data_IF_701879857498
#
_entry.id   IF_701879857498
#
_cell.length_a   1.000
_cell.length_b   1.000
_cell.length_c   1.000
_cell.angle_alpha   90.00
_cell.angle_beta   90.00
_cell.angle_gamma   90.00
#
_symmetry.space_group_name_H-M   'P 1'
#
loop_
_entity.id
_entity.type
_entity.pdbx_description
1 polymer ?
#
# COMPACT_ATOMS: atom_id res chain seq x y z
N UNK A 1 27.09 -9.59 10.20
CA UNK A 1 26.33 -9.05 8.85
C UNK A 1 24.96 -8.94 9.18
N UNK A 2 24.11 -8.15 9.35
CA UNK A 2 22.67 -8.02 10.41
C UNK A 2 21.75 -7.97 9.01
N UNK A 3 21.31 -8.19 8.33
CA UNK A 3 20.31 -7.78 7.50
C UNK A 3 18.69 -7.67 8.33
N UNK A 4 18.40 -6.03 8.15
CA UNK A 4 17.33 -5.51 8.79
C UNK A 4 15.66 -6.65 7.85
N UNK A 5 15.36 -7.08 9.48
CA UNK A 5 14.09 -8.39 8.77
C UNK A 5 12.57 -7.19 9.33
N UNK A 6 12.41 -7.12 8.42
CA UNK A 6 10.27 -6.53 8.78
C UNK A 6 9.42 -8.00 8.69
N UNK A 7 8.75 -8.28 10.13
CA UNK A 7 7.67 -9.12 10.11
C UNK A 7 6.63 -9.02 9.32
N UNK A 8 5.72 -9.59 8.80
CA UNK A 8 4.22 -9.69 8.36
C UNK A 8 3.68 -10.51 8.65
N UNK A 9 2.25 -10.20 8.67
CA UNK A 9 1.27 -11.31 9.27
C UNK A 9 0.25 -10.90 9.82
N UNK A 10 -1.26 -10.89 9.83
CA UNK A 10 -2.17 -10.48 11.16
C UNK A 10 -2.51 -9.65 11.70
N UNK A 11 -1.70 -8.25 11.43
CA UNK A 11 -1.86 -7.13 11.89
C UNK A 11 -2.77 -6.21 11.84
N UNK A 12 -3.72 -6.39 13.05
CA UNK A 12 -5.36 -5.68 13.04
C UNK A 12 -5.44 -4.32 14.07
N UNK A 13 -4.69 -4.63 14.56
CA UNK A 13 -4.68 -3.30 15.99
C UNK A 13 -3.17 -3.13 16.91
N UNK A 14 -3.08 -2.11 17.76
CA UNK A 14 -1.54 -2.06 18.61
C UNK A 14 -1.25 -3.39 19.25
N UNK A 15 -2.54 -4.33 19.91
CA UNK A 15 -2.27 -5.52 20.53
C UNK A 15 -0.84 -6.58 19.69
N UNK A 16 -1.91 -6.96 18.47
CA UNK A 16 -1.25 -7.83 17.57
C UNK A 16 0.31 -7.33 17.54
N UNK A 17 -0.11 -6.05 16.72
CA UNK A 17 1.16 -5.69 16.39
C UNK A 17 2.66 -5.48 17.47
N UNK A 18 2.34 -5.21 18.50
CA UNK A 18 3.09 -5.47 19.97
C UNK A 18 3.45 -7.04 20.44
N UNK A 19 2.77 -7.57 19.99
CA UNK A 19 2.95 -9.16 20.03
C UNK A 19 3.72 -9.72 19.05
N UNK A 20 3.32 -8.88 17.55
CA UNK A 20 3.96 -9.84 16.61
C UNK A 20 5.65 -9.37 17.21
N UNK A 21 5.85 -7.65 17.24
CA UNK A 21 7.22 -7.32 17.73
C UNK A 21 8.00 -8.14 18.86
N UNK A 22 7.38 -8.20 19.51
CA UNK A 22 7.71 -9.09 20.65
C UNK A 22 8.06 -11.04 20.38
N UNK A 23 7.12 -11.36 20.04
CA UNK A 23 7.44 -12.63 19.34
C UNK A 23 8.41 -13.15 18.46
N UNK A 24 8.27 -11.93 17.55
CA UNK A 24 9.59 -11.94 16.09
C UNK A 24 11.12 -11.32 16.34
N UNK A 25 11.26 -10.24 17.76
CA UNK A 25 12.24 -9.32 17.85
C UNK A 25 12.36 -8.69 16.43
N UNK A 26 11.57 -7.98 15.90
CA UNK A 26 11.70 -7.29 15.25
C UNK A 26 11.23 -5.89 15.26
N UNK A 27 12.13 -4.71 14.72
CA UNK A 27 11.77 -3.34 15.33
C UNK A 27 10.84 -2.88 13.90
N UNK A 28 10.39 -3.35 13.05
CA UNK A 28 9.95 -3.07 12.24
C UNK A 28 8.54 -4.52 11.53
N UNK A 29 7.54 -3.55 11.07
CA UNK A 29 6.10 -4.87 11.12
C UNK A 29 5.75 -3.80 9.36
N UNK A 30 5.01 -4.74 8.72
CA UNK A 30 4.72 -4.68 7.58
C UNK A 30 2.97 -4.77 7.48
N UNK A 31 2.55 -4.06 6.87
CA UNK A 31 0.87 -3.80 7.15
C UNK A 31 -0.27 -4.10 5.97
N UNK A 32 -0.65 -5.12 5.78
CA UNK A 32 -1.08 -5.31 4.61
C UNK A 32 -2.63 -4.74 4.85
N UNK A 33 -3.51 -6.55 4.96
CA UNK A 33 -5.25 -6.28 4.69
C UNK A 33 -5.71 -5.10 5.71
N UNK A 34 -4.72 -5.38 7.20
CA UNK A 34 -5.31 -4.20 8.23
C UNK A 34 -5.87 -2.50 7.96
N UNK A 35 -4.64 -2.36 7.06
CA UNK A 35 -4.47 -0.92 6.49
C UNK A 35 -5.91 -0.78 5.55
N UNK A 36 -6.14 -1.37 4.85
CA UNK A 36 -7.82 -1.00 4.65
C UNK A 36 -8.50 -0.98 5.57
N UNK A 37 -8.50 -2.21 6.39
CA UNK A 37 -10.22 -1.88 7.38
C UNK A 37 -10.09 -0.65 8.16
N UNK A 38 -8.56 -0.16 8.65
CA UNK A 38 -8.38 0.76 9.32
C UNK A 38 -7.54 1.90 8.49
N UNK A 39 -8.06 2.64 7.91
CA UNK A 39 -7.02 3.92 7.08
C UNK A 39 -6.05 4.24 8.03
N UNK A 40 -6.18 4.36 9.08
CA UNK A 40 -4.91 4.84 9.94
C UNK A 40 -3.93 4.14 10.53
N UNK A 41 -4.16 2.59 10.34
CA UNK A 41 -4.01 1.03 11.40
C UNK A 41 -2.64 1.72 11.81
N UNK A 42 -1.09 2.57 10.81
CA UNK A 42 0.23 3.19 10.92
C UNK A 42 0.10 4.02 12.20
N UNK A 43 -0.75 4.50 12.72
CA UNK A 43 -0.62 5.67 13.71
C UNK A 43 -1.65 4.78 14.94
N UNK A 44 -2.39 3.86 14.46
CA UNK A 44 -2.69 3.01 15.53
C UNK A 44 -2.05 2.10 16.45
N UNK A 45 -1.26 1.61 15.44
CA UNK A 45 -0.19 0.69 15.87
C UNK A 45 1.27 1.50 16.27
N UNK A 46 1.55 2.87 15.95
CA UNK A 46 2.70 3.54 15.87
C UNK A 46 2.44 4.53 17.22
N UNK A 47 1.12 4.99 17.57
CA UNK A 47 0.90 5.91 18.56
C UNK A 47 0.01 5.42 19.29
N UNK A 48 -0.47 4.04 19.44
CA UNK A 48 -1.75 3.98 20.02
C UNK A 48 -2.86 4.90 20.39
N UNK A 49 -3.39 5.39 19.09
CA UNK A 49 -4.21 6.02 18.75
C UNK A 49 -5.44 5.41 18.10
N UNK A 50 -6.63 5.78 18.41
CA UNK A 50 -8.05 5.58 17.94
C UNK A 50 -8.19 5.26 16.93
N UNK A 51 -9.06 4.18 16.47
CA UNK A 51 -9.48 3.76 15.64
C UNK A 51 -9.74 4.57 14.41
N UNK A 52 -9.74 5.21 12.98
CA UNK A 52 -10.47 6.38 12.54
C UNK A 52 -12.00 6.34 12.42
N UNK A 53 -12.56 7.34 12.68
CA UNK A 53 -14.10 7.36 13.09
C UNK A 53 -14.97 7.19 12.18
N UNK A 54 -15.88 6.67 11.67
CA UNK A 54 -16.56 6.67 10.09
C UNK A 54 -16.59 7.54 9.84
N UNK A 55 -17.18 8.73 10.35
CA UNK A 55 -17.28 9.77 9.39
C UNK A 55 -15.77 10.57 8.68
N UNK A 56 -14.94 10.18 9.23
CA UNK A 56 -13.53 10.29 8.19
C UNK A 56 -13.21 9.21 7.28
N UNK A 57 -13.82 8.67 7.61
CA UNK A 57 -13.35 7.12 6.13
C UNK A 57 -14.66 7.39 5.16
N UNK A 58 -15.68 8.01 5.65
CA UNK A 58 -16.42 8.56 4.35
C UNK A 58 -15.90 9.50 3.55
N UNK A 59 -15.32 10.67 4.43
CA UNK A 59 -15.06 11.47 3.48
C UNK A 59 -13.72 11.30 2.76
N UNK A 60 -12.26 10.02 3.21
CA UNK A 60 -11.71 9.61 2.52
C UNK A 60 -12.34 8.85 1.17
N UNK A 61 -13.43 7.99 1.16
CA UNK A 61 -13.83 7.71 -0.01
C UNK A 61 -14.32 8.52 -0.70
N UNK A 62 -15.00 9.72 -0.50
CA UNK A 62 -15.49 10.96 -1.16
C UNK A 62 -14.35 11.34 -2.03
N UNK A 63 -13.40 11.42 -1.23
CA UNK A 63 -11.93 11.89 -2.06
C UNK A 63 -11.20 10.56 -3.07
N UNK A 64 -11.34 9.96 -3.03
CA UNK A 64 -10.96 8.77 -3.28
C UNK A 64 -11.93 8.62 -4.82
N UNK A 65 -12.87 8.79 -5.10
CA UNK A 65 -13.86 8.74 -5.85
C UNK A 65 -14.11 10.14 -7.01
N UNK A 66 -13.51 11.44 -6.20
CA UNK A 66 -13.17 12.46 -6.87
C UNK A 66 -11.70 12.23 -7.62
N UNK A 67 -10.81 11.70 -7.06
CA UNK A 67 -9.51 10.97 -7.82
C UNK A 67 -10.01 10.68 -9.34
N UNK A 68 -10.24 9.57 -8.98
CA UNK A 68 -10.70 9.11 -10.70
C UNK A 68 -11.47 9.51 -11.83
N UNK A 69 -12.12 10.80 -11.63
CA UNK A 69 -13.48 11.34 -12.43
C UNK A 69 -11.83 12.75 -12.95
N UNK A 70 -10.24 12.64 -11.93
CA UNK A 70 -9.42 13.41 -12.70
C UNK A 70 -8.27 12.86 -14.07
N UNK A 71 -8.79 11.83 -14.44
CA UNK A 71 -7.90 10.99 -15.57
C UNK A 71 -6.98 10.23 -15.29
N UNK A 72 -6.11 10.54 -13.77
CA UNK A 72 -4.64 10.38 -13.66
C UNK A 72 -4.81 8.82 -13.19
N UNK A 73 -5.85 8.03 -13.13
CA UNK A 73 -6.04 6.45 -13.50
C UNK A 73 -6.33 6.03 -14.57
N UNK A 74 -4.68 5.77 -15.13
CA UNK A 74 -5.13 4.93 -16.59
C UNK A 74 -5.15 3.35 -15.79
N UNK A 75 -6.83 3.50 -15.71
CA UNK A 75 -7.13 1.61 -15.44
C UNK A 75 -5.44 0.72 -16.22
N UNK A 76 -4.77 0.14 -15.98
CA UNK A 76 -3.98 -1.01 -16.69
C UNK A 76 -4.88 -1.32 -17.58
N UNK A 77 -4.76 -1.00 -18.67
CA UNK A 77 -5.58 -1.81 -19.99
C UNK A 77 -5.84 -3.33 -19.67
N UNK A 78 -6.94 -3.55 -19.43
CA UNK A 78 -6.87 -5.40 -18.85
C UNK A 78 -6.08 -5.29 -20.14
N UNK A 79 -4.75 -6.33 -20.24
CA UNK A 79 -4.11 -6.81 -21.00
C UNK A 79 -4.90 -8.21 -21.86
N UNK A 80 -5.44 -8.24 -23.02
CA UNK A 80 -6.13 -9.14 -23.71
C UNK A 80 -5.37 -10.39 -23.18
N UNK A 81 -6.31 -11.19 -22.24
CA UNK A 81 -5.69 -12.43 -22.45
C UNK A 81 -5.93 -13.17 -23.63
N UNK A 82 -4.84 -12.93 -24.47
CA UNK A 82 -4.69 -14.15 -25.25
C UNK A 82 -4.77 -15.62 -25.15
N UNK A 83 -5.21 -16.30 -25.28
CA UNK A 83 -5.05 -17.86 -25.28
C UNK A 83 -4.44 -18.28 -26.38
N UNK A 84 -3.02 -18.22 -26.28
CA UNK A 84 -2.08 -18.82 -26.92
C UNK A 84 -1.09 -19.22 -25.86
N UNK A 85 -0.90 -20.58 -25.48
CA UNK A 85 0.71 -20.59 -24.62
C UNK A 85 1.98 -20.05 -25.45
N UNK A 86 2.77 -19.80 -24.20
CA UNK A 86 4.37 -19.47 -24.08
C UNK A 86 4.41 -18.38 -23.29
N UNK A 87 5.57 -18.80 -22.27
CA UNK A 87 6.17 -18.40 -21.23
C UNK A 87 7.16 -16.83 -22.23
N UNK A 88 7.00 -15.69 -21.74
CA UNK A 88 8.28 -15.23 -21.94
C UNK A 88 7.93 -14.01 -21.09
N UNK A 89 8.26 -13.98 -19.38
CA UNK A 89 8.90 -13.05 -18.56
C UNK A 89 9.70 -12.05 -19.35
N UNK A 90 9.60 -10.71 -19.69
CA UNK A 90 10.78 -9.91 -19.56
C UNK A 90 9.72 -8.45 -20.27
N UNK A 91 9.59 -7.40 -19.68
CA UNK A 91 9.11 -6.06 -20.46
C UNK A 91 9.56 -5.11 -19.54
N UNK A 92 11.05 -4.45 -19.37
CA UNK A 92 11.55 -3.49 -19.13
C UNK A 92 11.01 -2.31 -18.40
N UNK A 93 10.87 -1.58 -17.47
CA UNK A 93 10.04 -0.80 -17.16
C UNK A 93 11.33 0.34 -17.83
N UNK A 94 10.69 0.81 -18.92
CA UNK A 94 11.59 2.51 -19.42
C UNK A 94 10.18 2.95 -19.22
N UNK A 95 10.50 3.85 -18.01
CA UNK A 95 9.76 5.16 -18.40
C UNK A 95 9.84 5.66 -19.34
N UNK A 96 8.69 6.48 -20.02
CA UNK A 96 8.53 7.59 -20.84
C UNK A 96 9.18 9.02 -20.15
N UNK A 97 9.72 9.48 -21.36
CA UNK A 97 11.31 11.03 -20.40
C UNK A 97 10.40 11.92 -20.23
N UNK A 98 8.80 12.07 -20.86
CA UNK A 98 7.64 13.12 -21.01
C UNK A 98 7.10 13.10 -19.32
N UNK A 99 7.63 12.91 -18.48
CA UNK A 99 6.81 13.15 -17.17
C UNK A 99 8.14 13.55 -16.03
N UNK A 100 9.31 14.53 -16.38
CA UNK A 100 9.94 15.00 -15.78
C UNK A 100 9.45 16.53 -15.51
N UNK A 101 9.66 16.92 -14.32
CA UNK A 101 8.90 18.18 -13.68
C UNK A 101 9.90 19.28 -14.75
N UNK A 102 9.96 20.38 -15.77
CA UNK A 102 10.75 21.20 -16.26
C UNK A 102 11.48 21.85 -15.13
N UNK A 103 11.56 21.81 -14.07
CA UNK A 103 12.31 23.26 -12.86
C UNK A 103 13.56 22.30 -12.29
N UNK A 104 14.30 21.31 -12.73
CA UNK A 104 15.69 20.73 -12.08
C UNK A 104 16.92 20.90 -13.37
N UNK A 105 17.03 21.78 -13.83
CA UNK A 105 18.04 22.34 -14.66
C UNK A 105 17.99 23.49 -14.26
#
# INVERSE_FOLDING_TARGET
MTIPVIANGEIWDYQSAQACMQATGCDAVMLGRGALNIPNLSRVVKYNEPRMPWPQVVQLLQKYVHLEKAGRYRFIPRLPVSNSGSATCAKSIRKPLSCLPRSAR
#
